data_IF_558294859830
#
_entry.id   IF_558294859830
#
_cell.length_a   1.000
_cell.length_b   1.000
_cell.length_c   1.000
_cell.angle_alpha   90.00
_cell.angle_beta   90.00
_cell.angle_gamma   90.00
#
_symmetry.space_group_name_H-M   'P 1'
#
loop_
_entity.id
_entity.type
_entity.pdbx_description
1 polymer ?
#
# COMPACT_ATOMS: atom_id res chain seq x y z
N UNK A 1 25.48 -0.62 -18.65
CA UNK A 1 25.62 -1.84 -18.42
C UNK A 1 24.76 -1.49 -16.96
N UNK A 2 23.50 -1.92 -17.38
CA UNK A 2 22.84 -1.88 -16.16
C UNK A 2 23.35 -2.88 -14.74
N UNK A 3 23.27 -2.43 -13.73
CA UNK A 3 23.63 -3.09 -12.36
C UNK A 3 23.19 -3.79 -12.03
N UNK A 4 22.26 -4.14 -12.45
CA UNK A 4 20.58 -4.91 -12.30
C UNK A 4 20.18 -5.15 -12.72
N UNK A 5 19.37 -6.47 -13.33
CA UNK A 5 18.20 -7.05 -14.48
C UNK A 5 17.12 -6.47 -13.81
N UNK A 6 16.29 -6.53 -14.85
CA UNK A 6 14.47 -6.36 -14.80
C UNK A 6 14.40 -7.52 -13.93
N UNK A 7 14.27 -8.75 -13.79
CA UNK A 7 14.61 -9.87 -13.32
C UNK A 7 15.18 -9.64 -11.64
N UNK A 8 15.50 -9.53 -11.25
CA UNK A 8 16.20 -8.83 -10.08
C UNK A 8 15.28 -7.53 -9.36
N UNK A 9 14.46 -6.99 -10.03
CA UNK A 9 13.78 -5.41 -9.58
C UNK A 9 12.35 -6.21 -9.59
N UNK A 10 11.74 -7.03 -10.39
CA UNK A 10 10.28 -7.88 -10.42
C UNK A 10 10.62 -8.50 -8.69
N UNK A 11 11.63 -9.26 -8.54
CA UNK A 11 11.23 -10.18 -7.33
C UNK A 11 11.36 -9.05 -5.96
N UNK A 12 12.34 -7.98 -5.90
CA UNK A 12 12.14 -7.17 -4.68
C UNK A 12 10.57 -6.47 -4.87
N UNK A 13 10.23 -5.83 -5.87
CA UNK A 13 9.01 -5.51 -5.70
C UNK A 13 7.96 -6.53 -5.57
N UNK A 14 7.96 -8.10 -6.03
CA UNK A 14 7.04 -9.08 -5.81
C UNK A 14 7.07 -9.41 -3.98
N UNK A 15 8.13 -9.49 -3.40
CA UNK A 15 8.68 -9.39 -1.90
C UNK A 15 7.89 -8.26 -1.28
N UNK A 16 7.98 -7.48 -1.39
CA UNK A 16 7.55 -6.44 -1.03
C UNK A 16 5.76 -6.10 -1.27
N UNK A 17 5.13 -6.96 -2.33
CA UNK A 17 3.79 -7.08 -2.84
C UNK A 17 3.62 -7.95 -2.75
N UNK A 18 3.00 -9.14 -1.78
CA UNK A 18 2.46 -10.15 -2.00
C UNK A 18 1.51 -10.44 -1.77
N UNK A 19 1.06 -9.64 -2.12
CA UNK A 19 -0.61 -9.68 -2.17
C UNK A 19 -1.05 -9.35 -4.42
N UNK A 20 -0.13 -8.65 -4.87
CA UNK A 20 -0.35 -9.18 -6.23
C UNK A 20 0.18 -11.17 -6.38
N UNK A 21 -0.27 -11.70 -5.74
CA UNK A 21 0.04 -13.49 -5.82
C UNK A 21 -0.93 -13.90 -4.82
N UNK A 22 -1.21 -13.48 -3.94
CA UNK A 22 -2.23 -13.67 -2.61
C UNK A 22 -3.55 -13.29 -2.59
N UNK A 23 -3.85 -12.07 -3.61
CA UNK A 23 -4.82 -10.78 -3.77
C UNK A 23 -5.43 -10.93 -2.32
N UNK A 24 -4.14 -10.99 -1.08
CA UNK A 24 -4.70 -10.08 0.27
C UNK A 24 -3.35 -9.81 0.86
N UNK A 25 -3.64 -8.38 1.91
CA UNK A 25 -2.06 -8.31 2.62
C UNK A 25 -1.99 -9.32 3.88
N UNK A 26 -0.96 -9.72 3.86
CA UNK A 26 -0.40 -10.15 4.93
C UNK A 26 -1.60 -9.15 6.56
N UNK A 27 -2.12 -9.96 7.89
CA UNK A 27 -2.45 -9.54 8.61
C UNK A 27 -1.48 -8.56 9.28
N UNK A 28 0.15 -9.21 9.13
CA UNK A 28 1.30 -8.66 10.23
C UNK A 28 1.20 -7.57 9.47
N UNK A 29 1.18 -7.18 8.32
CA UNK A 29 1.62 -5.68 7.54
C UNK A 29 0.72 -4.72 8.27
N UNK A 30 -1.06 -5.32 7.58
CA UNK A 30 -2.22 -4.71 8.07
C UNK A 30 -3.23 -5.28 9.34
N UNK A 31 -2.44 -4.76 10.88
CA UNK A 31 -3.06 -4.91 11.95
C UNK A 31 -4.32 -4.26 11.38
N UNK A 32 -5.38 -5.00 12.66
CA UNK A 32 -6.98 -4.64 12.33
C UNK A 32 -6.93 -3.21 13.12
N UNK A 33 -6.26 -3.00 14.19
CA UNK A 33 -6.82 -1.45 14.87
C UNK A 33 -6.50 -0.16 13.93
N UNK A 34 -7.55 0.62 12.88
CA UNK A 34 -7.32 1.32 12.52
C UNK A 34 -6.83 3.10 12.92
N UNK A 35 -6.58 3.72 12.71
CA UNK A 35 -5.83 4.84 13.58
C UNK A 35 -6.60 6.41 12.37
N UNK A 36 -6.83 7.21 13.27
CA UNK A 36 -7.48 8.82 11.99
C UNK A 36 -7.13 8.58 10.90
N UNK A 37 -5.68 8.65 10.60
CA UNK A 37 -5.06 9.52 9.33
C UNK A 37 -5.56 7.96 7.86
N UNK A 38 -6.18 6.85 8.90
CA UNK A 38 -6.33 5.95 7.45
C UNK A 38 -8.28 6.17 7.09
N UNK A 39 -9.23 6.75 8.13
CA UNK A 39 -10.28 6.99 7.87
C UNK A 39 -10.20 8.30 7.14
N UNK A 40 -9.20 9.29 7.45
CA UNK A 40 -9.15 10.67 6.21
C UNK A 40 -8.69 10.17 5.36
N UNK A 41 -7.21 9.53 4.73
CA UNK A 41 -6.61 9.27 3.35
C UNK A 41 -7.62 8.41 2.88
N UNK A 42 -9.00 7.20 3.30
CA UNK A 42 -10.15 6.77 2.31
C UNK A 42 -10.88 7.75 2.61
N UNK A 43 -11.17 8.60 2.56
CA UNK A 43 -12.07 9.89 2.96
C UNK A 43 -11.85 10.63 1.12
N UNK A 44 -10.23 10.84 1.33
CA UNK A 44 -9.53 11.12 0.03
C UNK A 44 -9.94 10.84 -1.18
N UNK A 45 -9.39 9.20 -0.80
CA UNK A 45 -9.48 8.35 -1.80
C UNK A 45 -10.57 7.87 -2.71
N UNK A 46 -11.75 8.03 -1.53
CA UNK A 46 -13.39 7.75 -2.56
C UNK A 46 -13.41 9.40 -3.85
N UNK A 47 -12.68 10.13 -3.48
CA UNK A 47 -12.80 11.29 -4.35
C UNK A 47 -12.10 11.46 -5.63
N UNK A 48 -12.59 10.35 -6.53
CA UNK A 48 -11.13 10.42 -7.38
C UNK A 48 -11.03 11.31 -8.66
N UNK A 49 -12.27 12.18 -8.69
CA UNK A 49 -12.25 13.02 -9.74
C UNK A 49 -11.10 14.08 -9.19
N UNK A 50 -10.43 14.18 -8.40
CA UNK A 50 -9.53 15.24 -7.51
C UNK A 50 -8.37 14.96 -7.83
N UNK A 51 -7.86 13.80 -8.36
CA UNK A 51 -6.28 13.38 -9.38
C UNK A 51 -5.57 13.83 -8.27
N UNK A 52 -5.31 13.34 -6.72
CA UNK A 52 -4.04 14.04 -5.98
C UNK A 52 -3.63 12.72 -5.50
N UNK A 53 -2.39 13.54 -5.09
CA UNK A 53 -1.44 12.22 -4.32
C UNK A 53 -1.34 13.26 -2.41
N UNK A 54 -1.58 11.68 -1.66
CA UNK A 54 -1.71 12.44 -0.34
C UNK A 54 -0.40 11.75 0.07
N UNK A 55 0.34 12.71 1.02
CA UNK A 55 1.42 12.76 1.92
C UNK A 55 1.43 12.45 3.67
N UNK A 56 1.25 11.50 3.69
CA UNK A 56 2.02 10.95 5.54
C UNK A 56 2.83 11.39 6.08
N UNK A 57 2.74 12.53 7.00
CA UNK A 57 3.80 13.15 7.96
C UNK A 57 3.97 12.65 8.81
N UNK A 58 4.89 12.96 9.80
CA UNK A 58 5.28 12.32 11.75
C UNK A 58 5.99 11.70 11.17
N UNK A 59 6.71 11.59 13.04
CA UNK A 59 7.98 11.10 13.33
C UNK A 59 8.07 9.78 12.99
N UNK A 60 9.20 9.00 12.97
CA UNK A 60 9.84 7.61 12.58
C UNK A 60 8.78 6.88 13.46
N UNK A 61 8.16 5.75 13.09
CA UNK A 61 7.48 4.63 13.84
C UNK A 61 6.64 5.00 14.75
N UNK A 62 5.49 6.07 14.25
CA UNK A 62 4.29 6.46 14.39
C UNK A 62 2.87 5.68 13.69
N UNK A 63 3.23 4.28 12.92
CA UNK A 63 2.52 3.67 11.98
C UNK A 63 2.31 4.14 10.87
N UNK A 64 3.06 4.95 9.65
CA UNK A 64 2.50 5.57 8.95
C UNK A 64 2.28 3.87 7.61
N UNK A 65 3.74 3.67 7.79
CA UNK A 65 3.53 2.33 6.85
C UNK A 65 2.30 1.27 7.31
N UNK A 66 1.88 1.25 8.52
CA UNK A 66 0.71 0.84 8.83
C UNK A 66 -0.73 0.83 7.88
N UNK A 67 -0.59 2.19 7.96
CA UNK A 67 -1.65 2.98 7.77
C UNK A 67 -1.50 2.71 6.31
N UNK A 68 -0.24 2.38 5.30
CA UNK A 68 -0.13 2.28 4.11
C UNK A 68 -1.07 0.87 3.68
N UNK A 69 -0.07 -0.11 4.23
CA UNK A 69 -0.51 -1.26 4.46
C UNK A 69 -2.30 -1.67 4.14
N UNK A 70 -3.30 -1.30 5.61
CA UNK A 70 -4.26 -1.24 5.68
C UNK A 70 -4.84 -0.25 4.29
N UNK A 71 -4.51 0.72 3.96
CA UNK A 71 -5.30 1.34 2.69
C UNK A 71 -5.23 0.63 1.60
N UNK A 72 -3.94 -0.33 1.19
CA UNK A 72 -4.29 -1.73 0.11
C UNK A 72 -4.82 -2.59 0.75
N UNK A 73 -4.49 -3.17 1.70
CA UNK A 73 -5.87 -4.14 1.80
C UNK A 73 -7.24 -3.72 1.67
N UNK A 74 -7.99 -2.59 1.79
CA UNK A 74 -9.32 -1.45 2.12
C UNK A 74 -9.31 -1.41 0.27
N UNK A 75 -8.64 -1.27 -0.17
CA UNK A 75 -8.86 -0.92 -1.44
C UNK A 75 -8.72 -2.00 -2.21
N UNK A 76 -7.86 -3.46 -2.00
CA UNK A 76 -8.33 -4.93 -2.35
C UNK A 76 -9.47 -5.40 -1.92
N UNK A 77 -9.93 -5.39 -0.70
CA UNK A 77 -11.39 -5.51 -0.23
C UNK A 77 -12.59 -5.38 -1.04
N UNK A 78 -12.44 -3.85 -1.46
CA UNK A 78 -13.71 -2.87 -2.33
C UNK A 78 -13.58 -3.01 -3.70
N UNK A 79 -12.55 -4.39 -3.98
CA UNK A 79 -12.49 -5.08 -5.14
C UNK A 79 -11.23 -4.05 -6.47
N UNK A 80 -10.45 -3.29 -5.82
CA UNK A 80 -9.69 -3.29 -6.70
C UNK A 80 -8.49 -3.82 -6.76
N UNK A 81 -8.00 -4.46 -8.32
CA UNK A 81 -7.35 -5.25 -8.60
C UNK A 81 -5.81 -5.05 -7.54
N UNK A 82 -5.42 -6.63 -7.11
CA UNK A 82 -4.22 -6.40 -6.33
C UNK A 82 -2.69 -5.53 -6.64
N UNK A 83 -2.99 -6.04 -8.21
CA UNK A 83 -1.88 -6.28 -9.44
C UNK A 83 -1.56 -4.42 -9.57
N UNK A 84 -2.50 -3.74 -9.23
CA UNK A 84 -2.55 -2.24 -9.17
C UNK A 84 -2.29 -1.39 -8.35
N UNK A 85 -1.95 -2.25 -7.27
CA UNK A 85 -1.49 -1.29 -6.05
C UNK A 85 0.04 -1.99 -5.50
N UNK A 86 1.10 -1.03 -5.66
CA UNK A 86 2.18 -0.72 -5.63
C UNK A 86 2.58 -0.28 -4.37
N UNK A 87 3.71 -1.05 -3.38
CA UNK A 87 4.16 -0.55 -2.37
C UNK A 87 5.36 -0.45 -2.33
N UNK A 88 6.69 0.64 -2.36
CA UNK A 88 7.78 0.36 -2.94
C UNK A 88 8.39 1.24 -1.56
N UNK A 89 9.65 0.96 -1.14
CA UNK A 89 10.57 1.31 -0.41
C UNK A 89 12.03 1.32 -0.55
#
# INVERSE_FOLDING_TARGET
MLLISEAQILDVLRRQNSWWQTGRVPPDLARPFRRLPFYEVQSFLQKPELNRAIVLEGARRVGKTVVLHQIAEEAIRQGASSRRILYIT
#
